data_IF_551262173426
#
_entry.id   IF_551262173426
#
_cell.length_a   1.000
_cell.length_b   1.000
_cell.length_c   1.000
_cell.angle_alpha   90.00
_cell.angle_beta   90.00
_cell.angle_gamma   90.00
#
_symmetry.space_group_name_H-M   'P 1'
#
loop_
_entity.id
_entity.type
_entity.pdbx_description
1 polymer ?
#
# COMPACT_ATOMS: atom_id res chain seq x y z
N UNK A 1 -26.46 16.94 -4.99
CA UNK A 1 -25.63 15.97 -4.41
C UNK A 1 -24.59 15.84 -5.42
N UNK A 2 -24.20 16.03 -6.21
CA UNK A 2 -23.51 15.71 -7.53
C UNK A 2 -21.80 15.08 -7.10
N UNK A 3 -21.29 16.04 -6.19
CA UNK A 3 -20.20 16.47 -6.09
C UNK A 3 -19.45 15.05 -4.94
N UNK A 4 -20.04 14.50 -4.38
CA UNK A 4 -19.31 13.37 -3.68
C UNK A 4 -19.10 11.90 -4.61
N UNK A 5 -19.84 11.96 -6.20
CA UNK A 5 -19.83 10.51 -6.91
C UNK A 5 -17.95 10.65 -6.96
N UNK A 6 -17.58 11.70 -8.23
CA UNK A 6 -16.01 11.60 -8.16
C UNK A 6 -15.31 11.62 -7.27
N UNK A 7 -15.38 12.30 -5.85
CA UNK A 7 -14.74 11.79 -4.87
C UNK A 7 -14.63 10.41 -4.08
N UNK A 8 -15.48 9.88 -4.52
CA UNK A 8 -15.81 7.85 -3.97
C UNK A 8 -15.17 7.40 -5.48
N UNK A 9 -15.11 7.56 -6.32
CA UNK A 9 -14.38 6.88 -7.42
C UNK A 9 -13.25 6.99 -7.56
N UNK A 10 -12.63 8.43 -7.14
CA UNK A 10 -11.31 8.62 -7.62
C UNK A 10 -11.08 8.10 -6.47
N UNK A 11 -11.07 8.23 -4.85
CA UNK A 11 -10.34 7.42 -3.86
C UNK A 11 -10.65 5.83 -4.06
N UNK A 12 -12.12 5.32 -4.37
CA UNK A 12 -11.54 3.83 -4.59
C UNK A 12 -10.43 3.25 -5.67
N UNK A 13 -10.17 3.83 -6.89
CA UNK A 13 -9.25 3.91 -7.77
C UNK A 13 -8.01 3.95 -7.47
N UNK A 14 -7.63 5.40 -6.68
CA UNK A 14 -6.35 5.61 -5.88
C UNK A 14 -6.09 4.57 -4.64
N UNK A 15 -7.32 3.67 -3.67
CA UNK A 15 -6.69 2.54 -3.54
C UNK A 15 -6.30 1.43 -3.91
N UNK A 16 -6.85 1.08 -5.17
CA UNK A 16 -6.46 -0.04 -5.81
C UNK A 16 -5.28 0.76 -6.23
N UNK A 17 -5.05 1.44 -6.80
CA UNK A 17 -3.82 1.28 -7.45
C UNK A 17 -2.72 1.56 -6.62
N UNK A 18 -2.64 1.73 -5.68
CA UNK A 18 -1.38 1.95 -3.96
C UNK A 18 -1.68 0.36 -4.10
N UNK A 19 -2.81 -0.40 -3.70
CA UNK A 19 -2.96 -1.77 -2.96
C UNK A 19 -1.75 -2.53 -4.15
N UNK A 20 -2.03 -2.46 -5.43
CA UNK A 20 -1.97 -3.20 -6.69
C UNK A 20 -0.21 -2.59 -6.60
N UNK A 21 0.17 -1.61 -6.45
CA UNK A 21 1.84 -1.42 -6.32
C UNK A 21 2.31 -1.89 -4.74
N UNK A 22 1.58 -2.23 -3.75
CA UNK A 22 2.15 -2.34 -2.71
C UNK A 22 2.46 -4.08 -3.26
N UNK A 23 1.80 -4.69 -3.58
CA UNK A 23 1.76 -6.04 -3.55
C UNK A 23 2.81 -6.26 -4.93
N UNK A 24 3.04 -5.81 -5.75
CA UNK A 24 4.18 -5.48 -6.83
C UNK A 24 5.19 -5.12 -6.02
N UNK A 25 5.54 -4.38 -5.47
CA UNK A 25 6.84 -3.98 -4.68
C UNK A 25 7.12 -5.30 -3.74
N UNK A 26 6.28 -5.65 -2.69
CA UNK A 26 6.67 -7.25 -1.98
C UNK A 26 6.84 -8.45 -2.81
N UNK A 27 6.11 -8.85 -3.85
CA UNK A 27 6.27 -9.60 -4.56
C UNK A 27 7.85 -9.60 -5.09
N UNK A 28 8.11 -8.20 -5.67
CA UNK A 28 9.71 -7.82 -6.45
C UNK A 28 10.68 -8.28 -5.21
N UNK A 29 10.58 -7.28 -4.19
CA UNK A 29 11.16 -7.09 -2.65
C UNK A 29 11.61 -9.21 -2.63
N UNK A 30 10.59 -9.76 -2.64
CA UNK A 30 10.25 -11.40 -1.69
C UNK A 30 11.23 -12.04 -3.21
N UNK A 31 11.84 -11.65 -3.89
CA UNK A 31 12.18 -12.15 -5.51
C UNK A 31 13.69 -12.15 -5.53
N UNK A 32 14.31 -10.43 -5.15
CA UNK A 32 15.01 -9.91 -5.38
C UNK A 32 16.12 -9.67 -4.34
N UNK A 33 15.61 -9.43 -3.54
CA UNK A 33 16.39 -8.93 -2.38
C UNK A 33 17.13 -10.30 -1.24
N UNK A 34 18.73 -9.82 -1.02
CA UNK A 34 18.75 -11.05 -0.49
C UNK A 34 18.14 -11.50 0.75
N UNK A 35 18.30 -12.82 1.17
CA UNK A 35 18.04 -13.03 2.71
C UNK A 35 19.22 -13.00 3.85
N UNK A 36 19.57 -12.46 3.22
CA UNK A 36 20.67 -12.13 4.87
C UNK A 36 21.25 -10.68 4.57
N UNK A 37 21.31 -10.30 5.60
CA UNK A 37 21.56 -8.82 6.19
C UNK A 37 23.09 -8.29 5.00
N UNK A 38 22.99 -7.34 4.07
CA UNK A 38 24.20 -6.69 3.76
C UNK A 38 24.12 -5.27 4.02
N UNK A 39 25.07 -4.99 5.08
CA UNK A 39 25.75 -3.64 5.19
C UNK A 39 26.17 -2.79 4.35
N UNK A 40 26.78 -3.54 3.35
CA UNK A 40 27.52 -2.85 1.99
C UNK A 40 26.32 -2.30 0.99
N UNK A 41 25.22 -2.78 1.14
CA UNK A 41 24.40 -2.27 0.10
C UNK A 41 23.48 -1.46 1.34
N UNK A 42 23.38 -1.35 2.80
CA UNK A 42 22.53 -0.56 3.51
C UNK A 42 21.25 -1.38 3.11
N UNK A 43 21.49 -2.74 3.08
CA UNK A 43 19.76 -4.59 3.06
C UNK A 43 19.94 -4.67 4.31
N UNK A 44 19.88 -4.06 5.87
CA UNK A 44 19.74 -4.28 6.69
C UNK A 44 17.93 -4.38 7.52
N UNK A 45 16.74 -4.10 7.15
CA UNK A 45 16.02 -4.25 7.41
C UNK A 45 15.05 -5.60 7.24
N UNK A 46 14.68 -6.03 7.67
CA UNK A 46 13.99 -7.61 7.52
C UNK A 46 12.25 -7.18 6.91
N UNK A 47 11.98 -7.57 6.12
CA UNK A 47 10.86 -8.27 5.40
C UNK A 47 10.30 -9.70 5.70
N UNK A 48 9.73 -10.08 6.29
CA UNK A 48 8.65 -11.16 6.80
C UNK A 48 8.30 -11.60 5.51
N UNK A 49 8.06 -13.00 4.41
CA UNK A 49 7.34 -12.51 3.42
C UNK A 49 7.19 -14.65 3.79
N UNK A 50 5.74 -15.20 4.48
CA UNK A 50 5.41 -16.30 4.13
C UNK A 50 6.32 -17.60 4.38
N UNK A 51 7.99 -17.14 5.05
CA UNK A 51 8.41 -18.21 5.72
C UNK A 51 9.78 -18.17 5.12
N UNK A 52 9.39 -17.00 4.92
CA UNK A 52 10.98 -16.43 4.01
C UNK A 52 11.34 -14.81 4.33
N UNK A 53 12.39 -14.47 4.75
CA UNK A 53 13.08 -13.05 5.11
C UNK A 53 13.85 -12.82 4.19
N UNK A 54 13.28 -11.45 3.50
CA UNK A 54 14.54 -10.86 2.60
C UNK A 54 14.82 -9.28 3.51
N UNK A 55 15.82 -8.96 3.16
CA UNK A 55 16.67 -7.74 3.51
C UNK A 55 16.27 -6.54 2.62
N UNK A 56 15.78 -5.42 3.27
CA UNK A 56 15.25 -4.21 2.54
C UNK A 56 16.12 -2.75 2.95
N UNK A 57 16.97 -2.23 1.90
CA UNK A 57 16.93 -0.78 2.41
C UNK A 57 15.91 0.28 3.06
N UNK A 58 16.59 1.32 3.60
CA UNK A 58 15.55 2.06 4.35
C UNK A 58 14.26 2.72 3.03
N UNK A 59 14.92 2.98 2.40
CA UNK A 59 14.35 3.63 0.97
C UNK A 59 13.09 2.56 0.21
N UNK A 60 13.60 1.26 0.22
CA UNK A 60 12.78 0.44 -0.24
C UNK A 60 11.81 0.16 1.16
N UNK A 61 11.69 -0.38 2.43
CA UNK A 61 10.79 0.03 3.47
C UNK A 61 9.97 1.13 2.94
N UNK A 62 10.24 2.27 3.45
CA UNK A 62 9.30 3.26 3.21
C UNK A 62 8.51 3.46 1.78
N UNK A 63 8.95 2.90 0.86
CA UNK A 63 8.47 2.88 -0.42
C UNK A 63 7.25 2.38 0.07
N UNK A 64 7.79 1.09 0.24
CA UNK A 64 6.72 -0.62 0.55
C UNK A 64 5.53 0.03 1.87
N UNK A 65 5.78 0.35 2.50
CA UNK A 65 4.41 1.07 3.81
C UNK A 65 3.93 1.96 3.59
N UNK A 66 4.86 3.25 2.50
CA UNK A 66 3.81 4.18 2.44
C UNK A 66 3.18 4.38 1.26
N UNK A 67 3.20 2.72 0.13
CA UNK A 67 2.08 2.45 -0.59
C UNK A 67 1.41 1.85 0.19
N UNK A 68 1.23 0.71 1.58
CA UNK A 68 0.27 0.39 2.03
C UNK A 68 -0.13 1.26 2.29
N UNK A 69 0.02 2.25 3.55
CA UNK A 69 -0.46 3.35 4.18
C UNK A 69 -1.44 4.28 3.32
N UNK A 70 -0.69 4.60 2.09
CA UNK A 70 -1.70 5.33 1.47
C UNK A 70 -2.76 4.52 0.50
N UNK A 71 -2.92 3.28 0.47
CA UNK A 71 -3.74 2.48 -0.21
C UNK A 71 -4.82 2.25 1.13
N UNK A 72 -4.21 1.88 2.46
CA UNK A 72 -5.15 2.11 3.13
C UNK A 72 -5.88 3.22 3.71
N UNK A 73 -5.60 4.54 3.35
CA UNK A 73 -5.86 5.56 3.28
C UNK A 73 -6.90 6.01 2.37
N UNK A 74 -6.94 5.62 1.27
CA UNK A 74 -7.58 5.74 0.25
C UNK A 74 -8.50 5.03 0.31
N UNK A 75 -8.65 4.06 0.68
CA UNK A 75 -9.44 2.84 1.12
C UNK A 75 -10.44 3.56 1.76
N UNK A 76 -10.29 3.74 2.88
CA UNK A 76 -11.34 4.18 3.77
C UNK A 76 -11.73 5.68 4.05
N UNK A 77 -11.21 6.41 3.07
CA UNK A 77 -11.69 7.35 2.33
C UNK A 77 -13.31 6.92 1.23
N UNK A 78 -12.98 6.38 0.19
CA UNK A 78 -14.17 5.99 -0.20
C UNK A 78 -15.00 4.90 0.92
N UNK A 79 -14.92 4.46 1.55
CA UNK A 79 -15.83 3.72 2.42
C UNK A 79 -16.78 4.82 3.16
N UNK A 80 -16.14 6.01 3.63
CA UNK A 80 -17.01 6.88 4.56
C UNK A 80 -17.46 7.79 3.25
N UNK A 81 -17.04 7.85 2.07
CA UNK A 81 -18.07 8.82 1.37
C UNK A 81 -19.04 7.92 0.47
N UNK A 82 -18.60 6.39 0.63
CA UNK A 82 -19.94 5.87 0.23
C UNK A 82 -20.91 5.39 1.08
N UNK A 83 -20.28 5.73 2.62
CA UNK A 83 -21.66 5.33 3.53
C UNK A 83 -22.28 6.28 4.05
N UNK A 84 -21.56 7.99 4.01
CA UNK A 84 -22.15 9.10 3.92
C UNK A 84 -23.35 9.38 2.92
N UNK A 85 -23.06 8.70 1.67
CA UNK A 85 -23.93 9.15 0.75
C UNK A 85 -25.07 8.23 1.00
N UNK A 86 -25.03 7.27 1.73
CA UNK A 86 -25.89 6.00 2.05
C UNK A 86 -27.08 6.68 3.01
N UNK A 87 -26.33 7.08 3.66
CA UNK A 87 -27.16 7.97 4.66
C UNK A 87 -28.18 9.24 4.55
N UNK A 88 -27.28 9.88 3.53
CA UNK A 88 -28.13 10.79 2.87
C UNK A 88 -29.76 10.66 1.84
N UNK A 89 -29.42 9.42 1.31
CA UNK A 89 -30.37 8.76 1.13
C UNK A 89 -31.63 8.31 1.48
N UNK A 90 -31.76 7.31 2.95
CA UNK A 90 -32.78 7.49 4.21
C UNK A 90 -33.46 8.68 4.48
#
# INVERSE_FOLDING_TARGET
MQQMKPLKIISGILALGFWGRSFYAWTYFNAHEPHAPDNISGRVLPLSTHGSVVYLTPGEQNLLYGLIGAGAAFFLLAASFYYSQRKQAR
#
